data_IF_598155615154
#
_entry.id   IF_598155615154
#
_cell.length_a   1.000
_cell.length_b   1.000
_cell.length_c   1.000
_cell.angle_alpha   90.00
_cell.angle_beta   90.00
_cell.angle_gamma   90.00
#
_symmetry.space_group_name_H-M   'P 1'
#
loop_
_entity.id
_entity.type
_entity.pdbx_description
1 polymer ?
#
# COMPACT_ATOMS: atom_id res chain seq x y z
N UNK A 1 -51.59 31.46 -30.40
CA UNK A 1 -50.44 32.38 -29.65
C UNK A 1 -49.84 30.49 -28.87
N UNK A 2 -48.25 31.20 -28.67
CA UNK A 2 -47.72 29.99 -28.60
C UNK A 2 -47.77 29.89 -27.21
N UNK A 3 -47.08 28.52 -26.55
CA UNK A 3 -47.08 27.83 -25.52
C UNK A 3 -45.30 27.47 -25.38
N UNK A 4 -44.63 28.01 -24.58
CA UNK A 4 -43.34 27.87 -24.57
C UNK A 4 -42.92 26.44 -23.69
N UNK A 5 -42.32 25.61 -23.81
CA UNK A 5 -41.57 24.70 -23.20
C UNK A 5 -40.50 24.81 -22.29
N UNK A 6 -39.71 25.08 -21.32
CA UNK A 6 -38.85 25.46 -20.94
C UNK A 6 -38.09 23.89 -20.72
N UNK A 7 -37.04 23.50 -20.98
CA UNK A 7 -36.46 22.12 -20.72
C UNK A 7 -35.17 22.62 -20.22
N UNK A 8 -35.32 21.90 -18.48
CA UNK A 8 -34.13 22.50 -18.07
C UNK A 8 -33.43 21.10 -17.67
N UNK A 9 -32.16 21.60 -18.05
CA UNK A 9 -30.91 20.27 -18.24
C UNK A 9 -30.84 19.83 -17.18
N UNK A 10 -30.68 18.52 -16.14
CA UNK A 10 -29.66 18.03 -15.24
C UNK A 10 -28.20 17.71 -15.74
N UNK A 11 -27.31 18.92 -15.13
CA UNK A 11 -25.98 18.11 -15.29
C UNK A 11 -25.81 17.29 -14.01
N UNK A 12 -25.78 16.02 -14.08
CA UNK A 12 -24.81 15.06 -13.80
C UNK A 12 -23.21 15.33 -13.38
N UNK A 13 -23.22 15.99 -12.44
CA UNK A 13 -21.56 16.13 -11.88
C UNK A 13 -21.18 14.34 -11.78
N UNK A 14 -20.07 14.09 -12.35
CA UNK A 14 -19.34 13.15 -12.25
C UNK A 14 -18.33 13.38 -11.02
N UNK A 15 -18.35 13.31 -9.76
CA UNK A 15 -17.22 13.05 -8.53
C UNK A 15 -16.13 12.07 -8.66
N UNK A 16 -15.02 12.60 -9.40
CA UNK A 16 -13.63 12.25 -9.42
C UNK A 16 -13.42 11.66 -7.78
N UNK A 17 -14.09 10.55 -7.45
CA UNK A 17 -13.55 10.18 -6.15
C UNK A 17 -12.03 9.64 -6.57
N UNK A 18 -11.07 10.59 -5.87
CA UNK A 18 -9.48 10.38 -5.08
C UNK A 18 -9.51 9.26 -4.81
N UNK A 19 -8.59 7.80 -5.17
CA UNK A 19 -8.97 6.83 -4.71
C UNK A 19 -7.95 7.21 -2.84
N UNK A 20 -8.42 6.93 -2.17
CA UNK A 20 -7.84 7.20 -0.68
C UNK A 20 -7.15 5.95 -0.48
N UNK A 21 -6.07 5.77 0.15
CA UNK A 21 -5.62 4.68 0.81
C UNK A 21 -6.42 3.86 1.29
N UNK A 22 -6.53 2.76 1.36
CA UNK A 22 -6.97 1.26 2.18
C UNK A 22 -6.37 1.37 3.67
N UNK A 23 -7.54 2.27 4.92
CA UNK A 23 -6.67 2.26 6.41
C UNK A 23 -6.96 1.00 6.74
N UNK A 24 -6.08 0.44 7.29
CA UNK A 24 -6.11 -1.00 8.14
C UNK A 24 -5.72 -0.41 9.59
N UNK A 25 -6.45 -0.68 10.95
CA UNK A 25 -5.92 -0.41 12.49
C UNK A 25 -6.20 -1.53 13.34
N UNK A 26 -4.96 -2.29 13.28
CA UNK A 26 -4.90 -3.23 14.35
C UNK A 26 -3.52 -2.58 15.28
N UNK A 27 -4.44 -3.87 16.74
CA UNK A 27 -3.22 -3.99 17.92
C UNK A 27 -3.10 -5.26 18.00
N UNK A 28 -1.79 -5.65 19.28
CA UNK A 28 -1.27 -7.05 19.32
C UNK A 28 -2.33 -8.06 19.91
N UNK A 29 -2.23 -9.01 19.12
CA UNK A 29 -3.49 -9.58 19.49
C UNK A 29 -4.33 -9.82 18.31
N UNK A 30 -4.33 -9.33 16.94
CA UNK A 30 -5.66 -9.14 16.33
C UNK A 30 -6.16 -10.36 15.65
N UNK A 31 -7.66 -10.37 15.34
CA UNK A 31 -8.19 -11.20 14.47
C UNK A 31 -8.88 -10.73 13.80
N UNK A 32 -9.11 -11.68 12.66
CA UNK A 32 -8.06 -12.36 12.08
C UNK A 32 -6.75 -12.17 12.03
N UNK A 33 -5.68 -13.50 12.06
CA UNK A 33 -4.45 -13.16 12.04
C UNK A 33 -3.88 -14.84 11.43
N UNK A 34 -3.65 -14.39 10.00
CA UNK A 34 -2.99 -13.19 9.04
C UNK A 34 -4.07 -12.59 8.97
N UNK A 35 -4.39 -11.27 8.98
CA UNK A 35 -5.33 -10.42 8.30
C UNK A 35 -4.52 -10.11 6.83
N UNK A 36 -5.60 -10.39 5.83
CA UNK A 36 -5.44 -10.08 4.30
C UNK A 36 -6.44 -8.90 4.05
N UNK A 37 -5.41 -8.35 3.04
CA UNK A 37 -5.73 -7.09 2.31
C UNK A 37 -5.38 -6.90 0.80
N UNK A 38 -6.68 -6.82 -0.05
CA UNK A 38 -6.62 -7.19 -1.36
C UNK A 38 -5.73 -5.93 -1.64
N UNK A 39 -4.96 -5.30 -3.24
CA UNK A 39 -4.67 -4.50 -3.56
C UNK A 39 -4.27 -4.27 -4.65
N UNK A 40 -3.98 -2.92 -5.24
CA UNK A 40 -3.69 -2.51 -6.64
C UNK A 40 -2.24 -2.11 -6.44
N UNK A 41 -1.31 -2.78 -6.95
CA UNK A 41 -0.05 -1.62 -7.21
C UNK A 41 0.28 -0.99 -8.09
N UNK A 42 2.15 -1.09 -8.14
CA UNK A 42 2.61 -0.18 -9.18
C UNK A 42 2.44 1.14 -9.18
N UNK A 43 2.71 1.60 -10.64
CA UNK A 43 2.14 3.60 -10.76
C UNK A 43 3.55 3.88 -11.73
N UNK A 44 3.73 5.39 -11.56
CA UNK A 44 4.64 5.99 -12.91
C UNK A 44 5.55 6.83 -12.15
N UNK A 45 5.76 6.58 -10.60
CA UNK A 45 6.93 7.22 -9.51
C UNK A 45 7.83 6.34 -9.31
N UNK A 46 8.89 6.36 -9.17
CA UNK A 46 10.24 5.49 -8.80
C UNK A 46 9.75 5.44 -7.52
N UNK A 47 9.71 4.43 -6.74
CA UNK A 47 9.86 4.05 -4.91
C UNK A 47 11.06 4.63 -4.75
N UNK A 48 11.83 4.89 -5.19
CA UNK A 48 13.56 5.38 -4.42
C UNK A 48 12.78 6.96 -4.13
N UNK A 49 12.17 7.83 -5.05
CA UNK A 49 12.21 9.09 -5.40
C UNK A 49 10.80 9.22 -4.22
N UNK A 50 9.32 8.66 -3.88
CA UNK A 50 8.88 8.60 -2.72
C UNK A 50 9.38 8.54 -1.15
N UNK A 51 10.50 7.86 -1.32
CA UNK A 51 10.83 7.51 0.01
C UNK A 51 12.18 8.50 0.07
N UNK A 52 13.29 8.79 -0.85
CA UNK A 52 14.32 9.76 -0.79
C UNK A 52 15.46 9.15 -0.60
N UNK A 53 15.15 7.52 -0.44
CA UNK A 53 16.29 6.77 -0.55
C UNK A 53 16.33 5.53 -1.74
N UNK A 54 17.62 4.55 -2.58
CA UNK A 54 17.48 3.76 -3.32
C UNK A 54 17.44 2.30 -2.84
N UNK A 55 18.02 2.76 -0.94
CA UNK A 55 18.37 0.84 -0.37
C UNK A 55 18.09 1.93 1.06
N UNK A 56 17.72 0.30 1.48
CA UNK A 56 17.35 0.43 3.39
C UNK A 56 18.22 -0.79 3.60
N UNK A 57 17.69 -0.72 4.74
CA UNK A 57 19.17 -2.29 5.88
C UNK A 57 18.14 -3.47 5.23
N UNK A 58 17.00 -2.87 5.16
CA UNK A 58 16.15 -4.64 4.41
C UNK A 58 16.21 -4.57 3.04
N UNK A 59 16.70 -4.10 2.15
CA UNK A 59 16.80 -4.05 0.86
C UNK A 59 16.67 -2.78 0.01
N UNK A 60 16.43 -3.01 -1.59
CA UNK A 60 16.17 -1.70 -2.44
C UNK A 60 14.65 -1.79 -2.31
N UNK A 61 14.73 -0.04 -2.69
CA UNK A 61 13.50 0.78 -2.58
C UNK A 61 13.02 0.64 -4.30
N UNK A 62 12.74 -0.74 -4.78
CA UNK A 62 12.83 -1.00 -6.41
C UNK A 62 11.20 -0.77 -6.72
N UNK A 63 11.36 -0.73 -8.33
CA UNK A 63 10.14 -0.41 -8.79
C UNK A 63 9.49 1.23 -8.93
N UNK A 64 8.16 1.37 -9.04
CA UNK A 64 7.51 2.18 -9.75
C UNK A 64 6.32 1.95 -8.72
N UNK A 65 5.54 3.50 -8.38
CA UNK A 65 4.85 3.12 -7.54
C UNK A 65 3.91 4.47 -7.77
N UNK A 66 2.08 4.37 -7.21
CA UNK A 66 1.61 5.51 -7.31
C UNK A 66 2.28 6.94 -6.18
N UNK A 67 2.02 7.99 -6.48
CA UNK A 67 2.43 9.00 -5.34
C UNK A 67 1.76 8.76 -4.14
N UNK A 68 0.49 8.44 -3.83
CA UNK A 68 -0.48 8.06 -2.54
C UNK A 68 0.20 6.53 -2.69
N UNK A 69 0.11 6.15 -1.41
CA UNK A 69 0.54 4.86 -0.59
C UNK A 69 -0.73 4.15 -0.91
N UNK A 70 -0.78 2.56 -0.69
CA UNK A 70 -2.00 1.53 -1.56
C UNK A 70 -2.76 1.79 0.18
N UNK A 71 -2.06 1.46 0.89
CA UNK A 71 -2.32 1.22 2.17
C UNK A 71 -1.93 2.09 3.30
N UNK A 72 -2.86 2.26 4.33
CA UNK A 72 -2.16 2.94 5.75
C UNK A 72 -2.21 2.02 6.57
N UNK A 73 -1.33 1.44 7.57
CA UNK A 73 -1.56 0.34 8.35
C UNK A 73 -1.08 1.27 9.97
N UNK A 74 -2.10 1.29 10.47
CA UNK A 74 -2.16 2.32 11.63
C UNK A 74 -2.17 1.25 13.08
N UNK A 75 -0.69 1.33 13.80
CA UNK A 75 -0.33 0.28 15.07
C UNK A 75 -0.49 1.35 15.81
N UNK A 76 -1.90 0.56 16.89
CA UNK A 76 -2.59 1.30 18.16
C UNK A 76 -1.45 1.39 19.16
N UNK A 77 -0.49 -0.25 19.31
CA UNK A 77 0.45 -0.66 20.51
C UNK A 77 1.51 -0.95 19.62
N UNK A 78 2.95 -0.88 20.44
CA UNK A 78 4.23 -1.79 19.75
C UNK A 78 3.95 -3.49 20.06
N UNK A 79 4.38 -3.86 18.40
CA UNK A 79 4.15 -4.91 18.68
C UNK A 79 5.89 -5.68 18.28
N UNK A 80 5.74 -6.93 18.89
CA UNK A 80 6.72 -7.11 19.46
C UNK A 80 7.81 -8.32 18.02
N UNK A 81 6.59 -9.04 17.07
CA UNK A 81 6.85 -9.64 16.16
C UNK A 81 5.80 -9.45 15.48
N UNK A 82 5.75 -8.85 14.08
CA UNK A 82 4.64 -8.36 13.14
C UNK A 82 5.41 -8.82 11.37
N UNK A 83 5.01 -9.36 10.85
CA UNK A 83 5.46 -9.58 9.55
C UNK A 83 4.22 -9.37 8.44
N UNK A 84 4.61 -8.67 7.58
CA UNK A 84 4.15 -7.87 6.54
C UNK A 84 4.54 -8.88 4.79
N UNK A 85 3.87 -9.27 3.97
CA UNK A 85 4.48 -10.04 3.16
C UNK A 85 3.26 -9.65 2.06
N UNK A 86 3.69 -9.84 0.63
CA UNK A 86 3.19 -9.32 -0.07
C UNK A 86 2.95 -10.46 -0.86
N UNK A 87 2.02 -11.23 -1.41
CA UNK A 87 1.30 -12.51 -2.78
C UNK A 87 1.27 -11.57 -3.86
N UNK A 88 1.70 -11.70 -5.02
CA UNK A 88 1.41 -11.87 -6.25
C UNK A 88 1.84 -12.94 -7.05
N UNK A 89 1.09 -12.91 -8.10
CA UNK A 89 1.26 -13.95 -9.44
C UNK A 89 2.88 -13.23 -10.31
N UNK A 90 2.54 -11.73 -10.12
CA UNK A 90 3.76 -10.98 -10.77
C UNK A 90 5.12 -10.59 -9.21
N UNK A 91 6.26 -10.23 -10.34
CA UNK A 91 7.38 -9.69 -9.47
C UNK A 91 7.20 -8.42 -8.78
N UNK A 92 7.25 -8.18 -7.56
CA UNK A 92 6.58 -7.05 -6.70
C UNK A 92 7.42 -6.60 -5.44
N UNK A 93 7.79 -5.49 -5.36
CA UNK A 93 8.35 -4.94 -4.17
C UNK A 93 7.90 -4.35 -3.65
N UNK A 94 8.30 -4.26 -1.71
CA UNK A 94 7.17 -3.91 -0.72
C UNK A 94 8.02 -2.38 -0.41
N UNK A 95 7.66 -1.65 -0.16
CA UNK A 95 8.31 0.01 0.52
C UNK A 95 7.17 0.51 1.61
N UNK A 96 7.53 0.69 2.61
CA UNK A 96 7.25 1.19 4.30
C UNK A 96 8.06 2.39 5.04
N UNK A 97 6.97 3.14 4.64
CA UNK A 97 7.63 4.26 5.43
C UNK A 97 6.73 4.74 7.00
N UNK A 98 7.29 4.74 7.71
CA UNK A 98 6.62 5.29 9.38
C UNK A 98 7.33 5.57 10.20
N UNK A 99 6.88 5.38 11.63
CA UNK A 99 7.84 5.51 12.79
C UNK A 99 8.90 4.72 13.03
N UNK A 100 9.97 5.32 13.12
CA UNK A 100 11.33 4.44 12.70
C UNK A 100 12.20 4.62 11.55
N UNK A 101 11.01 4.81 10.16
CA UNK A 101 11.76 5.01 9.18
C UNK A 101 11.64 4.59 7.86
N UNK A 102 12.48 4.17 7.16
CA UNK A 102 11.63 3.51 5.60
C UNK A 102 12.38 1.93 5.56
N UNK A 103 11.90 0.96 5.45
CA UNK A 103 12.12 0.15 5.05
C UNK A 103 11.86 -0.63 3.61
N UNK A 104 12.77 -0.84 3.06
CA UNK A 104 12.13 -1.55 1.40
C UNK A 104 12.24 -3.08 0.99
N UNK A 105 11.93 -3.88 0.51
CA UNK A 105 12.84 -4.94 0.30
C UNK A 105 11.77 -5.94 -0.98
N UNK A 106 12.66 -6.85 -1.85
CA UNK A 106 12.08 -7.37 -2.82
C UNK A 106 11.72 -8.52 -3.16
N UNK A 107 13.02 -9.05 -2.40
CA UNK A 107 13.05 -11.12 -2.35
C UNK A 107 12.88 -11.21 -1.08
N UNK A 108 11.70 -11.44 -0.28
CA UNK A 108 11.51 -12.21 1.30
C UNK A 108 11.31 -13.64 1.28
N UNK A 109 10.19 -14.24 0.14
CA UNK A 109 9.76 -15.50 -0.57
C UNK A 109 9.35 -15.62 -1.60
N UNK A 110 10.50 -16.29 -2.25
CA UNK A 110 10.73 -16.46 -3.80
C UNK A 110 11.04 -15.11 -4.21
N UNK A 111 10.14 -14.28 -5.31
CA UNK A 111 9.79 -13.25 -5.97
C UNK A 111 9.11 -12.20 -4.76
N UNK A 112 8.45 -12.76 -4.06
CA UNK A 112 7.45 -12.10 -2.82
C UNK A 112 8.11 -11.33 -2.10
N UNK A 113 7.96 -9.91 -1.69
CA UNK A 113 8.75 -8.95 -1.07
C UNK A 113 8.11 -9.81 0.28
N UNK A 114 9.04 -8.88 1.72
CA UNK A 114 7.87 -9.15 2.85
C UNK A 114 9.39 -8.08 4.31
N UNK A 115 8.79 -7.97 5.01
CA UNK A 115 9.43 -7.19 6.09
C UNK A 115 8.95 -7.71 7.49
N UNK A 116 10.12 -8.20 8.04
CA UNK A 116 9.28 -9.43 9.44
C UNK A 116 10.32 -8.44 10.49
N UNK A 117 9.72 -8.17 12.01
CA UNK A 117 10.57 -7.50 13.21
C UNK A 117 9.28 -6.98 14.09
N UNK A 118 10.12 -6.08 14.88
CA UNK A 118 9.50 -5.49 16.00
C UNK A 118 8.69 -3.77 15.40
N UNK A 119 7.48 -3.12 15.44
CA UNK A 119 7.33 -2.21 15.21
C UNK A 119 6.62 -1.26 16.32
N UNK A 120 6.75 -0.05 16.09
CA UNK A 120 6.65 1.06 17.17
C UNK A 120 4.79 1.25 17.21
N UNK A 121 4.19 1.70 17.35
CA UNK A 121 2.94 2.29 17.57
C UNK A 121 2.87 3.39 16.79
N UNK A 122 2.09 3.34 15.86
CA UNK A 122 2.26 4.82 14.64
C UNK A 122 1.11 4.33 13.28
N UNK A 123 1.49 5.36 12.51
CA UNK A 123 0.65 5.16 10.63
C UNK A 123 1.94 4.79 10.63
N UNK A 124 1.88 3.96 9.19
CA UNK A 124 2.77 3.42 8.27
C UNK A 124 1.96 3.29 7.12
N UNK A 125 2.55 4.22 6.07
CA UNK A 125 2.10 4.35 4.64
C UNK A 125 3.03 2.99 4.06
N UNK A 126 2.41 2.69 3.26
CA UNK A 126 2.77 1.39 2.45
C UNK A 126 2.31 1.11 0.90
N UNK A 127 3.38 1.00 -0.19
CA UNK A 127 3.48 0.91 -1.36
C UNK A 127 3.90 -0.88 -2.04
N UNK A 128 3.51 -1.32 -2.62
CA UNK A 128 3.52 -2.37 -3.60
C UNK A 128 3.91 -2.03 -4.97
N UNK A 129 5.06 -1.94 -5.55
CA UNK A 129 5.69 -1.65 -6.50
C UNK A 129 5.71 -2.77 -7.32
N UNK A 130 5.31 -1.87 -8.97
CA UNK A 130 5.63 -2.74 -10.23
C UNK A 130 7.48 -2.47 -10.82
N UNK A 131 7.53 -3.61 -11.55
CA UNK A 131 9.43 -3.35 -12.10
C UNK A 131 9.21 -3.00 -13.64
N UNK A 132 7.89 -2.57 -14.01
CA UNK A 132 7.18 -2.16 -15.25
C UNK A 132 6.56 -0.05 -14.86
N UNK A 133 7.10 0.37 -15.28
CA UNK A 133 6.44 1.94 -15.48
C UNK A 133 5.10 1.65 -15.88
N UNK A 134 3.87 2.43 -15.13
CA UNK A 134 2.45 2.25 -15.45
C UNK A 134 1.96 0.91 -16.00
N UNK A 135 1.97 0.16 -14.84
CA UNK A 135 1.75 -1.53 -15.00
C UNK A 135 1.69 -1.55 -13.45
N UNK A 136 -0.01 -2.43 -13.16
CA UNK A 136 -0.46 -2.26 -12.05
C UNK A 136 -0.56 -4.07 -11.83
N UNK A 137 0.08 -4.45 -10.75
CA UNK A 137 0.00 -6.01 -10.60
C UNK A 137 -0.99 -5.79 -9.31
N UNK A 138 -2.04 -7.06 -9.43
CA UNK A 138 -2.94 -7.08 -8.28
C UNK A 138 -2.14 -7.79 -7.39
N UNK A 139 -2.18 -8.01 -5.91
CA UNK A 139 -1.64 -8.26 -5.04
C UNK A 139 -2.52 -8.58 -3.68
N UNK A 140 -2.18 -9.61 -2.79
CA UNK A 140 -2.70 -9.53 -1.30
C UNK A 140 -1.47 -9.39 -0.26
N UNK A 141 -1.90 -8.12 0.39
CA UNK A 141 -1.22 -7.94 1.71
C UNK A 141 -1.60 -8.76 2.92
N UNK A 142 -0.57 -9.70 3.62
CA UNK A 142 -0.55 -10.44 4.68
C UNK A 142 0.33 -9.67 5.77
N UNK A 143 -1.03 -9.63 6.57
CA UNK A 143 -0.15 -8.60 8.09
C UNK A 143 -0.68 -10.01 9.26
N UNK A 144 0.88 -10.53 9.74
CA UNK A 144 0.89 -11.43 10.61
C UNK A 144 1.46 -11.13 12.20
N UNK A 145 0.62 -11.75 12.99
CA UNK A 145 1.94 -11.58 14.02
C UNK A 145 2.17 -12.86 14.79
N UNK A 146 3.20 -12.94 14.71
CA UNK A 146 4.51 -14.28 15.31
C UNK A 146 4.18 -14.52 16.95
N UNK A 147 3.33 -15.33 17.21
CA UNK A 147 3.42 -15.25 18.91
C UNK A 147 4.41 -16.05 19.52
#
# INVERSE_FOLDING_TARGET
MAAIALFTSLATQSQVALSQPAKVTIAPQFSPNPLQVEGVGGGDVAASTIVGTSATQTGPCSGFVNTNPDHVLKLTKFFNSLNLQVESDEDTALIIKGPGGVWCNDDFDGKNPGISGQWQAGDYAIWVSSYRKNHSPNYTLRVREDR
#
